data_IF_828259633964
#
_entry.id   IF_828259633964
#
_cell.length_a   1.000
_cell.length_b   1.000
_cell.length_c   1.000
_cell.angle_alpha   90.00
_cell.angle_beta   90.00
_cell.angle_gamma   90.00
#
_symmetry.space_group_name_H-M   'P 1'
#
loop_
_entity.id
_entity.type
_entity.pdbx_description
1 polymer ?
#
# COMPACT_ATOMS: atom_id res chain seq x y z
N UNK A 1 -19.01 -8.92 53.51
CA UNK A 1 -18.84 -8.12 51.97
C UNK A 1 -17.91 -7.27 51.87
N UNK A 2 -16.92 -7.99 51.39
CA UNK A 2 -15.15 -6.54 51.36
C UNK A 2 -16.27 -5.70 50.26
N UNK A 3 -16.69 -4.47 50.51
CA UNK A 3 -16.48 -3.14 49.59
C UNK A 3 -16.47 -2.99 48.20
N UNK A 4 -16.27 -4.02 46.74
CA UNK A 4 -15.58 -4.07 45.52
C UNK A 4 -15.37 -2.04 45.41
N UNK A 5 -15.01 -2.08 45.71
CA UNK A 5 -14.89 -0.43 45.22
C UNK A 5 -13.82 -0.31 43.67
N UNK A 6 -14.54 -0.28 43.06
CA UNK A 6 -14.49 -0.40 41.66
C UNK A 6 -14.60 0.80 40.97
N UNK A 7 -13.54 1.01 40.34
CA UNK A 7 -13.52 2.45 39.49
C UNK A 7 -13.35 2.28 37.98
N UNK A 8 -14.03 3.43 37.59
CA UNK A 8 -14.15 3.18 36.12
C UNK A 8 -13.17 3.35 35.08
N UNK A 9 -12.43 2.95 34.09
CA UNK A 9 -11.78 2.89 33.37
C UNK A 9 -12.20 2.69 31.75
N UNK A 10 -11.09 3.11 30.58
CA UNK A 10 -11.21 3.14 29.56
C UNK A 10 -10.04 2.28 28.90
N UNK A 11 -10.41 1.52 28.18
CA UNK A 11 -9.33 0.63 27.07
C UNK A 11 -9.67 0.61 25.71
N UNK A 12 -8.56 1.38 24.81
CA UNK A 12 -8.56 1.60 23.55
C UNK A 12 -7.51 1.19 22.59
N UNK A 13 -8.14 0.70 21.56
CA UNK A 13 -7.52 0.25 20.29
C UNK A 13 -7.70 0.75 19.24
N UNK A 14 -6.68 1.04 18.42
CA UNK A 14 -6.82 1.78 16.71
C UNK A 14 -6.12 1.31 15.92
N UNK A 15 -7.12 0.70 14.81
CA UNK A 15 -6.29 0.41 13.14
C UNK A 15 -6.70 1.37 12.48
N UNK A 16 -5.95 1.65 11.63
CA UNK A 16 -5.59 2.53 10.47
C UNK A 16 -7.64 2.37 9.55
N UNK A 17 -8.64 1.60 9.95
CA UNK A 17 -9.59 0.84 9.51
C UNK A 17 -10.51 0.78 10.50
N UNK A 18 -10.38 1.00 11.89
CA UNK A 18 -11.45 0.89 12.94
C UNK A 18 -10.73 1.69 13.97
N UNK A 19 -11.49 2.33 15.21
CA UNK A 19 -11.36 2.63 16.05
C UNK A 19 -11.93 1.86 17.25
N UNK A 20 -11.78 1.38 18.75
CA UNK A 20 -12.29 0.92 19.65
C UNK A 20 -11.78 1.58 21.11
N UNK A 21 -12.82 2.42 21.78
CA UNK A 21 -13.26 2.45 23.15
C UNK A 21 -13.93 1.44 23.62
N UNK A 22 -13.29 0.79 25.10
CA UNK A 22 -14.44 0.01 26.01
C UNK A 22 -14.49 0.34 27.23
N UNK A 23 -15.45 0.75 27.88
CA UNK A 23 -15.80 1.64 28.88
C UNK A 23 -15.83 0.56 30.06
N UNK A 24 -15.13 0.21 30.96
CA UNK A 24 -14.84 -1.18 32.15
C UNK A 24 -15.14 -0.72 33.26
N UNK A 25 -15.56 -1.36 34.79
CA UNK A 25 -15.47 -0.89 35.75
C UNK A 25 -14.29 -2.18 36.20
N UNK A 26 -13.03 -1.82 36.80
CA UNK A 26 -12.26 -2.65 37.44
C UNK A 26 -12.10 -2.25 38.77
N UNK A 27 -11.77 -3.34 39.64
CA UNK A 27 -11.54 -3.20 41.28
C UNK A 27 -9.98 -2.52 41.40
N UNK A 28 -9.94 -1.73 42.68
CA UNK A 28 -9.29 -0.44 42.80
C UNK A 28 -8.30 -0.95 42.99
N UNK A 29 -6.73 -1.30 41.80
CA UNK A 29 -5.11 -1.53 42.39
C UNK A 29 -5.17 -2.15 41.28
N UNK A 30 -6.45 -2.47 40.73
CA UNK A 30 -6.03 -3.31 39.17
C UNK A 30 -5.24 -2.67 38.36
N UNK A 31 -4.00 -3.79 37.71
CA UNK A 31 -3.17 -3.26 36.56
C UNK A 31 -4.03 -3.03 35.03
N UNK A 32 -2.74 -2.77 34.37
CA UNK A 32 -3.24 -2.31 33.05
C UNK A 32 -3.51 -3.78 32.53
N UNK A 33 -2.90 -4.67 32.91
CA UNK A 33 -3.21 -5.81 31.97
C UNK A 33 -4.31 -6.65 32.42
N UNK A 34 -4.65 -6.52 33.70
CA UNK A 34 -5.66 -6.98 34.04
C UNK A 34 -7.27 -6.18 33.51
N UNK A 35 -7.31 -4.86 33.26
CA UNK A 35 -8.44 -4.15 32.79
C UNK A 35 -8.00 -4.61 31.27
N UNK A 36 -7.35 -4.99 30.39
CA UNK A 36 -7.19 -5.10 29.05
C UNK A 36 -7.88 -6.26 29.14
N UNK A 37 -7.18 -7.43 29.76
CA UNK A 37 -7.82 -9.14 29.66
C UNK A 37 -9.68 -9.02 29.90
N UNK A 38 -9.89 -8.31 31.21
CA UNK A 38 -11.61 -7.95 31.31
C UNK A 38 -12.22 -7.17 30.71
N UNK A 39 -11.37 -6.65 29.55
CA UNK A 39 -12.27 -5.80 28.73
C UNK A 39 -12.63 -6.67 27.48
N UNK A 40 -12.05 -7.90 27.21
CA UNK A 40 -12.49 -8.61 26.28
C UNK A 40 -11.86 -8.39 25.02
N UNK A 41 -11.01 -7.24 24.32
CA UNK A 41 -10.66 -6.69 23.52
C UNK A 41 -9.59 -7.50 22.95
N UNK A 42 -8.81 -8.30 23.99
CA UNK A 42 -8.03 -9.59 23.18
C UNK A 42 -8.81 -10.37 22.07
N UNK A 43 -10.30 -11.03 22.82
CA UNK A 43 -10.80 -11.64 22.14
C UNK A 43 -11.84 -11.00 20.91
N UNK A 44 -11.81 -9.61 20.76
CA UNK A 44 -12.00 -8.93 19.65
C UNK A 44 -11.25 -8.30 18.55
N UNK A 45 -10.06 -8.65 18.95
CA UNK A 45 -8.77 -8.30 18.30
C UNK A 45 -7.62 -9.66 18.45
N UNK A 46 -7.93 -10.39 18.16
CA UNK A 46 -6.68 -11.53 18.23
C UNK A 46 -5.08 -11.10 17.90
N UNK A 47 -5.34 -10.13 16.74
CA UNK A 47 -3.64 -9.34 16.26
C UNK A 47 -2.87 -8.99 17.83
N UNK A 48 -3.81 -8.43 18.95
CA UNK A 48 -2.90 -7.58 19.80
C UNK A 48 -2.02 -9.32 20.36
N UNK A 49 -0.76 -8.62 20.67
CA UNK A 49 -0.18 -9.65 21.69
C UNK A 49 0.71 -8.53 22.24
N UNK A 50 0.26 -8.45 23.79
CA UNK A 50 0.69 -8.10 25.12
C UNK A 50 2.12 -8.14 25.32
N UNK A 51 3.13 -8.91 25.05
CA UNK A 51 4.31 -8.83 24.81
C UNK A 51 5.39 -8.29 23.91
N UNK A 52 4.62 -7.80 22.35
CA UNK A 52 5.10 -7.04 21.17
C UNK A 52 4.27 -5.85 21.13
N UNK A 53 3.06 -5.54 21.73
CA UNK A 53 2.46 -3.82 21.50
C UNK A 53 3.00 -3.49 22.93
N UNK A 54 3.23 -2.27 22.56
CA UNK A 54 3.06 -0.91 23.73
C UNK A 54 2.29 -0.79 24.09
N UNK A 55 1.58 -0.74 25.48
CA UNK A 55 0.31 0.12 26.21
C UNK A 55 1.05 1.41 26.76
N UNK A 56 0.35 2.22 26.59
CA UNK A 56 0.07 3.57 27.86
C UNK A 56 -1.35 4.64 28.23
N UNK A 57 -0.78 5.26 28.89
CA UNK A 57 -1.95 5.88 29.75
C UNK A 57 -1.93 7.37 28.96
N UNK A 58 -3.32 7.79 28.46
CA UNK A 58 -2.83 9.01 28.05
C UNK A 58 -1.75 9.64 26.73
N UNK A 59 -1.43 8.82 26.12
CA UNK A 59 -0.24 9.02 25.56
C UNK A 59 1.29 8.56 26.12
N UNK A 60 1.46 8.34 27.17
CA UNK A 60 2.33 8.31 27.84
C UNK A 60 2.47 6.45 28.13
N UNK A 61 3.63 6.17 27.35
CA UNK A 61 4.45 4.83 27.62
C UNK A 61 4.15 4.29 29.10
N UNK A 62 3.54 3.14 29.28
CA UNK A 62 3.62 2.23 30.54
C UNK A 62 3.86 0.75 30.47
N UNK A 63 3.95 0.35 31.85
CA UNK A 63 4.08 -1.55 31.89
C UNK A 63 2.66 -1.81 32.10
N UNK A 64 2.84 -3.00 31.70
CA UNK A 64 1.85 -3.52 32.31
C UNK A 64 1.06 -4.08 33.59
N UNK A 65 2.28 -4.05 34.26
CA UNK A 65 2.20 -3.94 36.11
C UNK A 65 1.33 -2.40 36.58
N UNK A 66 1.60 -1.63 35.70
CA UNK A 66 1.25 -0.48 36.20
C UNK A 66 -0.48 -0.07 36.95
N UNK A 67 -0.37 0.22 37.67
CA UNK A 67 -1.88 -0.03 38.77
C UNK A 67 -2.85 1.59 37.66
N UNK A 68 -4.20 0.86 37.52
CA UNK A 68 -5.17 1.81 37.12
C UNK A 68 -5.76 3.06 38.37
N UNK A 69 -6.07 4.12 37.60
CA UNK A 69 -6.70 5.17 38.48
C UNK A 69 -8.08 5.14 37.75
N UNK A 70 -8.95 5.80 38.85
CA UNK A 70 -10.13 6.18 37.81
C UNK A 70 -10.20 6.76 36.49
N UNK A 71 -11.31 6.76 35.72
CA UNK A 71 -11.01 7.52 34.19
C UNK A 71 -9.71 7.67 33.50
N UNK A 72 -8.81 6.72 33.94
CA UNK A 72 -7.65 5.87 33.22
C UNK A 72 -7.95 5.36 31.74
N UNK A 73 -7.09 6.15 30.69
CA UNK A 73 -7.57 5.38 29.70
C UNK A 73 -6.08 4.73 28.71
N UNK A 74 -6.40 3.50 28.94
CA UNK A 74 -5.43 2.30 28.56
C UNK A 74 -5.42 2.56 27.10
N UNK A 75 -4.09 2.76 26.31
CA UNK A 75 -4.51 3.23 24.65
C UNK A 75 -3.01 1.49 24.48
N UNK A 76 -3.71 0.83 23.47
CA UNK A 76 -2.97 -0.53 23.44
C UNK A 76 -2.14 0.02 21.76
N UNK A 77 -1.07 0.34 21.73
CA UNK A 77 -0.36 0.82 20.59
C UNK A 77 -0.09 -0.53 19.71
N UNK A 78 0.05 -0.08 18.38
CA UNK A 78 0.63 -1.04 17.28
C UNK A 78 2.38 -1.28 17.53
N UNK A 79 2.52 -2.68 17.27
CA UNK A 79 4.33 -2.40 17.24
C UNK A 79 4.14 -1.73 15.53
N UNK A 80 5.28 -1.27 15.41
CA UNK A 80 6.16 -1.24 14.36
C UNK A 80 6.57 -1.95 13.30
N UNK A 81 6.05 -2.12 12.51
CA UNK A 81 6.85 -3.30 11.72
C UNK A 81 7.98 -2.91 10.75
N UNK A 82 9.09 -2.25 11.58
CA UNK A 82 10.30 -2.14 11.05
C UNK A 82 11.23 -3.22 11.19
N UNK A 83 11.45 -4.32 10.67
CA UNK A 83 12.33 -5.20 10.44
C UNK A 83 13.36 -4.23 9.76
N UNK A 84 14.37 -4.08 10.26
CA UNK A 84 15.58 -3.16 9.42
C UNK A 84 15.82 -3.76 8.45
N UNK A 85 16.16 -5.65 8.44
CA UNK A 85 16.57 -6.28 7.60
C UNK A 85 15.67 -6.52 6.34
N UNK A 86 14.08 -6.27 6.18
CA UNK A 86 13.05 -6.64 5.33
C UNK A 86 12.84 -5.24 4.62
N UNK A 87 12.95 -4.33 5.15
CA UNK A 87 13.13 -3.16 4.54
C UNK A 87 13.88 -2.50 3.79
N UNK A 88 15.10 -3.11 3.94
CA UNK A 88 16.27 -3.12 2.99
C UNK A 88 16.09 -3.99 1.63
N UNK A 89 15.46 -5.43 1.83
CA UNK A 89 15.42 -6.17 0.93
C UNK A 89 13.80 -6.00 -0.06
N UNK A 90 13.01 -5.15 0.65
CA UNK A 90 12.05 -5.01 -0.07
C UNK A 90 12.12 -3.57 -0.63
N UNK A 91 12.73 -2.73 -1.13
CA UNK A 91 13.05 -1.54 -1.83
C UNK A 91 13.87 -2.01 -2.92
N UNK A 92 14.35 -2.27 -3.04
CA UNK A 92 15.82 -3.50 -4.12
C UNK A 92 14.58 -3.98 -4.95
N UNK A 93 13.53 -4.63 -4.50
CA UNK A 93 12.16 -5.42 -5.53
C UNK A 93 11.63 -4.24 -5.86
N UNK A 94 11.12 -3.29 -5.06
CA UNK A 94 9.91 -2.23 -5.65
C UNK A 94 10.46 -1.81 -7.17
N UNK A 95 12.04 -1.26 -6.94
CA UNK A 95 12.38 -0.59 -8.41
C UNK A 95 12.54 -1.09 -9.12
N UNK A 96 12.51 -2.55 -9.35
CA UNK A 96 13.30 -3.54 -10.13
C UNK A 96 11.47 -3.90 -10.79
N UNK A 97 10.62 -4.05 -9.78
CA UNK A 97 8.90 -4.82 -10.69
C UNK A 97 8.68 -3.11 -11.32
N UNK A 98 8.86 -2.02 -10.67
CA UNK A 98 8.28 -0.56 -11.11
C UNK A 98 8.79 -0.60 -12.79
N UNK A 99 9.99 -0.51 -12.47
CA UNK A 99 10.76 -0.48 -14.11
C UNK A 99 10.29 -1.70 -14.72
N UNK A 100 10.25 -3.07 -14.44
CA UNK A 100 10.01 -3.88 -15.80
C UNK A 100 7.83 -3.67 -15.64
N UNK A 101 7.13 -3.26 -15.21
CA UNK A 101 6.02 -2.56 -15.47
C UNK A 101 5.72 -1.25 -16.54
N UNK A 102 7.18 -0.77 -16.25
CA UNK A 102 7.19 0.36 -16.95
C UNK A 102 8.02 0.17 -18.56
N UNK A 103 8.68 -0.88 -18.64
CA UNK A 103 8.73 -1.33 -19.86
C UNK A 103 7.76 -1.70 -20.90
N UNK A 104 7.06 -2.95 -19.71
CA UNK A 104 5.74 -3.32 -20.61
C UNK A 104 4.83 -2.97 -20.95
N UNK A 105 4.54 -1.33 -20.36
CA UNK A 105 3.98 -0.92 -20.86
C UNK A 105 4.54 0.11 -22.38
N UNK A 106 5.50 0.69 -22.25
CA UNK A 106 5.95 1.24 -23.15
C UNK A 106 6.04 0.13 -24.84
N UNK A 107 6.17 -0.88 -24.48
CA UNK A 107 6.61 -1.67 -25.44
C UNK A 107 5.35 -1.87 -25.94
N UNK A 108 3.95 -2.31 -25.00
CA UNK A 108 2.79 -2.16 -25.50
C UNK A 108 2.18 -0.72 -26.11
N UNK A 109 2.86 0.33 -25.62
CA UNK A 109 2.10 1.44 -26.47
C UNK A 109 3.31 1.92 -27.94
N UNK A 110 4.09 1.24 -28.18
CA UNK A 110 4.70 1.77 -29.08
C UNK A 110 3.85 -0.07 -30.15
N UNK A 111 4.15 -1.17 -29.80
CA UNK A 111 3.03 -2.04 -30.62
C UNK A 111 1.69 -1.65 -30.99
N UNK A 112 0.86 -0.60 -30.13
CA UNK A 112 -0.17 -0.35 -30.67
C UNK A 112 -0.18 0.92 -31.55
N UNK A 113 0.64 1.59 -31.56
CA UNK A 113 0.97 2.93 -32.80
C UNK A 113 1.88 2.02 -33.70
N UNK A 114 2.42 1.42 -33.76
CA UNK A 114 2.90 0.59 -34.65
C UNK A 114 1.47 -0.20 -35.49
N UNK A 115 0.95 -0.61 -34.95
CA UNK A 115 -0.96 -1.35 -35.50
C UNK A 115 -1.12 -0.01 -36.26
N UNK A 116 -1.88 0.72 -35.44
CA UNK A 116 -2.68 1.89 -36.17
C UNK A 116 -1.74 2.49 -37.35
N UNK A 117 -0.51 2.30 -37.30
CA UNK A 117 0.84 2.77 -38.76
C UNK A 117 0.15 1.92 -39.72
N UNK A 118 0.31 0.53 -39.59
CA UNK A 118 -0.04 -0.39 -40.27
C UNK A 118 -1.22 -0.57 -40.98
N UNK A 119 -2.54 -0.08 -40.04
CA UNK A 119 -4.03 -0.31 -40.66
C UNK A 119 -3.85 1.53 -41.67
N UNK A 120 -3.47 2.17 -41.08
CA UNK A 120 -3.21 3.51 -42.04
C UNK A 120 -2.45 3.24 -43.72
N UNK A 121 -1.22 2.93 -43.42
CA UNK A 121 -0.58 2.00 -44.49
C UNK A 121 -0.84 1.02 -45.21
N UNK A 122 -2.03 0.36 -44.97
CA UNK A 122 -2.64 -0.93 -45.70
C UNK A 122 -4.01 -0.39 -46.10
N UNK A 123 -4.79 1.10 -45.79
CA UNK A 123 -5.58 1.81 -46.03
C UNK A 123 -4.91 3.01 -47.60
N UNK A 124 -4.31 3.17 -47.36
CA UNK A 124 -3.09 4.02 -48.11
C UNK A 124 -3.31 3.20 -49.37
N UNK A 125 -2.77 2.35 -49.68
CA UNK A 125 -1.90 1.25 -50.73
C UNK A 125 -3.58 0.80 -51.55
N UNK A 126 -4.37 0.59 -51.08
CA UNK A 126 -5.94 0.43 -51.58
C UNK A 126 -6.47 1.44 -52.11
N UNK A 127 -6.38 2.70 -51.71
CA UNK A 127 -7.18 4.26 -52.59
C UNK A 127 -5.86 4.36 -53.58
N UNK A 128 -4.22 4.26 -53.15
CA UNK A 128 -3.61 4.52 -53.95
C UNK A 128 -2.79 3.38 -54.85
N UNK A 129 -3.48 2.92 -55.66
CA UNK A 129 -2.63 1.59 -56.64
C UNK A 129 -1.57 2.28 -57.31
N UNK A 130 -0.26 1.50 -57.14
CA UNK A 130 0.78 2.44 -57.80
C UNK A 130 0.63 2.58 -59.81
N UNK A 131 0.99 3.69 -60.01
CA UNK A 131 0.53 4.03 -61.46
C UNK A 131 1.82 3.39 -61.86
N UNK A 132 1.09 2.31 -63.25
CA UNK A 132 1.61 1.65 -63.95
C UNK A 132 2.15 2.53 -65.03
N UNK A 133 3.57 3.08 -65.03
CA UNK A 133 4.74 4.10 -65.44
C UNK A 133 4.69 3.06 -66.78
N UNK A 134 4.08 2.57 -67.97
CA UNK A 134 4.35 1.98 -69.47
C UNK A 134 5.34 3.29 -69.96
N UNK A 135 5.90 2.66 -70.08
CA UNK A 135 7.42 3.02 -70.81
C UNK A 135 7.22 4.60 -71.92
N UNK A 136 9.11 5.20 -71.31
CA UNK A 136 9.32 6.49 -71.83
C UNK A 136 10.94 6.52 -72.14
N UNK A 137 11.64 5.91 -73.36
CA UNK A 137 13.02 5.43 -72.84
C UNK A 137 12.89 6.90 -74.17
N UNK A 138 14.18 7.35 -73.45
CA UNK A 138 15.31 7.85 -74.47
C UNK A 138 14.92 9.43 -74.91
N UNK A 139 15.26 10.58 -74.61
CA UNK A 139 16.11 11.69 -75.28
C UNK A 139 17.24 11.71 -74.72
N UNK A 140 18.19 11.95 -76.03
CA UNK A 140 19.78 11.85 -75.65
C UNK A 140 19.98 13.15 -76.44
N UNK A 141 20.03 14.14 -76.22
CA UNK A 141 20.67 15.23 -76.80
C UNK A 141 22.17 15.07 -77.61
N UNK A 142 21.88 16.07 -78.62
CA UNK A 142 22.70 16.30 -80.03
C UNK A 142 24.60 16.62 -78.81
N UNK A 143 25.55 15.98 -79.28
CA UNK A 143 26.67 16.37 -79.66
C UNK A 143 26.99 16.60 -81.08
N UNK A 144 26.53 17.47 -81.63
CA UNK A 144 27.35 17.98 -82.83
C UNK A 144 28.89 18.09 -82.95
N UNK A 145 29.24 16.95 -83.99
CA UNK A 145 30.68 17.10 -83.85
C UNK A 145 30.56 16.77 -85.77
N UNK A 146 31.21 18.01 -86.31
CA UNK A 146 32.20 17.88 -87.53
C UNK A 146 30.94 18.48 -88.42
#
# INVERSE_FOLDING_TARGET
>A
MAGSNQIPVEVAFALPTEQVILQLEVEAGATIEQAIKQSGILEKFPQIDLEKNKVGIFGKLQTLDTVLHARDRVEIYRPITCDPKEVRRQRAKKKEKERLLEKEKLEDEIVNSLLELADIISFKLIENPPLNISEGGMIHDGVDNI
#
